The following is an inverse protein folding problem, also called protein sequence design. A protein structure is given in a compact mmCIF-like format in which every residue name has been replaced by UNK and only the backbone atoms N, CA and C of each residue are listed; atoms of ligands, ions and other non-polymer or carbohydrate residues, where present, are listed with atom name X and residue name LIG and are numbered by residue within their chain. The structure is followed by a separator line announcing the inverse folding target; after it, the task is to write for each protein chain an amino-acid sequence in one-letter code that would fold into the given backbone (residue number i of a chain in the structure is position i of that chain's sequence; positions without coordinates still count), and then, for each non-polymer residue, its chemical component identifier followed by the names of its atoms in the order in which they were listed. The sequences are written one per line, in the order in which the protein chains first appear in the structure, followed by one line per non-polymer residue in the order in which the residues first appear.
data_IF_878813583343
#
_entry.id   IF_878813583343
#
_cell.length_a   1.000
_cell.length_b   1.000
_cell.length_c   1.000
_cell.angle_alpha   90.00
_cell.angle_beta   90.00
_cell.angle_gamma   90.00
#
_symmetry.space_group_name_H-M   'P 1'
#
loop_
_entity.id
_entity.type
_entity.pdbx_description
1 polymer ?
#
# COMPACT_ATOMS: atom_id res chain seq x y z
N UNK A 1 -2.63 -4.17 12.58
CA UNK A 1 -1.30 -4.07 13.41
C UNK A 1 -0.08 -4.11 12.16
N UNK A 2 -0.02 -5.75 11.56
CA UNK A 2 0.73 -5.82 10.28
C UNK A 2 1.14 -5.06 9.50
N UNK A 3 -0.17 -4.35 8.43
CA UNK A 3 -0.44 -3.37 7.92
C UNK A 3 0.64 -2.13 8.25
N UNK A 4 0.51 -1.89 9.51
CA UNK A 4 1.58 -0.53 10.33
C UNK A 4 2.59 -0.75 10.38
N UNK A 5 3.12 -1.94 11.11
CA UNK A 5 4.30 -2.39 11.41
C UNK A 5 5.04 -3.30 10.19
N UNK A 6 4.40 -3.92 9.45
CA UNK A 6 5.01 -5.02 8.79
C UNK A 6 6.09 -5.91 9.72
N UNK A 7 5.57 -6.07 10.89
CA UNK A 7 6.37 -6.79 11.63
C UNK A 7 6.36 -8.29 10.94
N UNK A 8 5.66 -9.07 10.49
CA UNK A 8 5.72 -10.34 9.92
C UNK A 8 7.05 -10.35 9.03
N UNK A 9 7.65 -9.26 8.52
CA UNK A 9 8.96 -9.02 7.34
C UNK A 9 9.91 -8.71 7.98
N UNK A 10 9.68 -8.47 9.88
CA UNK A 10 10.81 -8.04 10.50
C UNK A 10 11.48 -8.91 11.90
N UNK A 11 10.20 -9.56 11.96
CA UNK A 11 10.58 -10.70 13.54
C UNK A 11 9.43 -11.67 12.57
N UNK A 12 9.57 -12.81 13.21
CA UNK A 12 9.27 -14.35 12.96
C UNK A 12 7.35 -14.21 12.83
N UNK A 13 6.94 -14.82 11.74
CA UNK A 13 5.59 -15.63 11.67
C UNK A 13 5.02 -15.92 13.21
N UNK A 14 5.79 -16.33 14.42
CA UNK A 14 5.44 -17.46 15.62
C UNK A 14 5.36 -15.92 16.31
N UNK A 15 6.03 -15.28 16.15
CA UNK A 15 6.61 -13.86 17.31
C UNK A 15 5.27 -13.34 18.24
N UNK A 16 5.82 -13.57 19.83
CA UNK A 16 4.99 -13.54 20.58
C UNK A 16 4.38 -11.78 20.58
N UNK A 17 3.37 -12.05 21.31
CA UNK A 17 2.73 -10.83 21.81
C UNK A 17 3.08 -9.71 22.43
N UNK A 18 3.99 -10.06 22.91
CA UNK A 18 5.17 -9.18 23.83
C UNK A 18 6.30 -8.75 22.81
N UNK A 19 7.03 -9.24 22.26
CA UNK A 19 7.33 -8.92 20.72
C UNK A 19 6.76 -7.89 20.05
N UNK A 20 5.86 -8.37 19.53
CA UNK A 20 5.44 -7.66 18.60
C UNK A 20 4.97 -5.79 19.28
N UNK A 21 4.44 -5.95 20.57
CA UNK A 21 4.12 -5.05 21.76
C UNK A 21 5.39 -4.16 22.01
N UNK A 22 6.52 -4.23 22.35
CA UNK A 22 7.71 -3.98 22.07
C UNK A 22 8.15 -2.85 20.99
N UNK A 23 7.94 -3.82 19.63
CA UNK A 23 8.29 -3.50 18.22
C UNK A 23 7.06 -2.27 17.68
N UNK A 24 6.40 -1.99 18.78
CA UNK A 24 5.51 -1.09 18.34
C UNK A 24 5.48 0.07 19.49
N UNK A 25 6.15 -0.22 20.26
CA UNK A 25 6.22 1.20 21.02
C UNK A 25 7.78 1.60 20.60
N UNK A 26 8.47 0.86 20.10
CA UNK A 26 9.84 1.31 19.70
C UNK A 26 9.34 2.35 18.50
N UNK A 27 8.57 1.85 17.10
CA UNK A 27 8.13 2.43 16.01
C UNK A 27 7.66 3.34 16.20
N UNK A 28 6.44 3.41 17.58
CA UNK A 28 5.87 4.97 17.61
C UNK A 28 6.68 5.62 18.21
N UNK A 29 7.15 6.15 19.26
CA UNK A 29 8.10 6.83 19.26
C UNK A 29 8.23 8.26 18.68
N UNK A 30 8.57 7.80 17.25
CA UNK A 30 9.31 8.13 16.15
C UNK A 30 8.78 8.87 15.22
N UNK A 31 7.70 8.79 15.79
CA UNK A 31 6.19 9.33 14.25
C UNK A 31 5.51 10.13 14.27
N UNK A 32 5.07 11.12 13.67
CA UNK A 32 4.30 12.23 13.29
C UNK A 32 2.80 11.14 13.98
N UNK A 33 2.14 12.03 14.24
CA UNK A 33 0.37 11.67 14.93
C UNK A 33 -0.47 12.14 14.08
N UNK A 34 -0.14 13.04 13.58
CA UNK A 34 -0.84 13.69 12.56
C UNK A 34 -0.10 12.93 11.24
N UNK A 35 0.01 12.34 10.56
CA UNK A 35 0.82 11.34 9.29
C UNK A 35 -0.25 10.27 9.49
N UNK A 36 -0.22 9.51 8.54
CA UNK A 36 -0.98 7.87 8.32
C UNK A 36 0.32 7.05 7.36
N UNK A 37 0.17 5.94 7.87
CA UNK A 37 1.50 5.41 7.95
C UNK A 37 1.11 3.83 7.24
N UNK A 38 1.62 3.26 6.04
CA UNK A 38 1.48 1.78 5.93
C UNK A 38 2.92 0.82 6.01
N UNK A 39 3.03 0.07 6.35
CA UNK A 39 4.64 -0.34 6.84
C UNK A 39 5.57 0.67 7.32
N UNK A 40 5.87 1.30 8.24
CA UNK A 40 5.93 2.14 8.78
C UNK A 40 6.24 3.22 8.65
N UNK A 41 6.24 3.24 6.94
CA UNK A 41 6.07 4.64 6.00
C UNK A 41 5.13 5.18 5.85
N UNK A 42 5.46 6.60 5.78
CA UNK A 42 4.40 7.65 5.48
C UNK A 42 3.93 7.34 4.23
N UNK A 43 2.13 7.42 4.17
CA UNK A 43 1.74 6.79 3.39
C UNK A 43 1.41 7.25 2.04
N UNK A 44 1.67 7.06 0.80
CA UNK A 44 1.56 7.39 -0.12
C UNK A 44 0.73 6.31 -1.41
N UNK A 45 0.39 7.07 -2.49
CA UNK A 45 0.07 6.09 -3.75
C UNK A 45 0.94 5.84 -4.39
N UNK A 46 2.05 6.27 -4.81
CA UNK A 46 3.45 5.36 -4.97
C UNK A 46 3.74 4.30 -4.47
N UNK A 47 3.92 4.09 -3.39
CA UNK A 47 3.99 2.89 -2.76
C UNK A 47 3.27 1.49 -2.75
N UNK A 48 1.68 1.80 -2.93
CA UNK A 48 1.04 1.07 -3.41
C UNK A 48 1.20 0.41 -4.87
N UNK A 49 1.24 1.25 -5.67
CA UNK A 49 1.61 1.28 -7.08
C UNK A 49 2.75 0.07 -7.64
N UNK A 50 3.99 0.70 -6.62
CA UNK A 50 5.43 0.18 -6.48
C UNK A 50 5.06 -1.37 -6.18
N UNK A 51 4.70 -1.66 -5.27
CA UNK A 51 4.30 -2.74 -4.67
C UNK A 51 3.44 -4.14 -6.10
N UNK A 52 2.57 -3.44 -6.08
CA UNK A 52 1.96 -3.95 -7.23
C UNK A 52 2.42 -3.99 -8.92
N UNK A 53 3.42 -3.27 -9.23
CA UNK A 53 3.50 -3.39 -10.20
C UNK A 53 4.96 -4.81 -10.51
N UNK A 54 5.45 -4.70 -8.79
CA UNK A 54 6.59 -5.57 -8.79
C UNK A 54 6.04 -6.85 -8.36
N UNK A 55 4.67 -7.00 -7.73
CA UNK A 55 3.81 -8.41 -7.57
C UNK A 55 3.27 -9.04 -8.89
N UNK A 56 2.93 -8.06 -10.25
CA UNK A 56 2.76 -8.05 -11.14
C UNK A 56 3.60 -9.17 -11.91
N UNK A 57 4.85 -8.43 -12.18
CA UNK A 57 6.18 -8.64 -12.79
C UNK A 57 6.56 -10.01 -12.33
N UNK A 58 6.70 -10.26 -10.92
CA UNK A 58 6.75 -11.75 -10.33
C UNK A 58 6.13 -12.68 -10.62
N UNK A 59 4.54 -12.28 -10.62
CA UNK A 59 4.07 -13.17 -10.78
C UNK A 59 3.69 -13.79 -12.57
N UNK A 60 3.72 -12.58 -13.33
CA UNK A 60 4.07 -12.91 -14.58
C UNK A 60 5.38 -13.90 -15.29
N UNK A 61 6.39 -13.58 -14.43
CA UNK A 61 7.40 -14.31 -14.86
C UNK A 61 7.59 -15.72 -14.03
N UNK A 62 6.90 -16.18 -13.27
CA UNK A 62 7.04 -17.41 -12.86
C UNK A 62 5.14 -18.08 -12.99
N UNK A 63 4.59 -17.47 -13.80
CA UNK A 63 3.50 -18.10 -14.57
C UNK A 63 1.90 -18.32 -13.31
N UNK A 64 2.24 -17.52 -12.15
CA UNK A 64 1.68 -17.52 -11.02
C UNK A 64 0.50 -16.51 -10.71
N UNK A 65 -0.33 -17.08 -10.02
CA UNK A 65 -1.58 -15.82 -9.43
C UNK A 65 -0.81 -14.59 -8.49
N UNK A 66 -1.92 -12.92 -9.03
CA UNK A 66 -1.28 -12.56 -8.19
C UNK A 66 -2.21 -11.99 -7.34
N UNK A 67 -1.29 -11.80 -5.78
CA UNK A 67 -2.06 -11.91 -4.72
C UNK A 67 -2.08 -10.80 -3.98
N UNK A 68 -2.39 -9.47 -4.10
CA UNK A 68 -1.81 -8.10 -3.78
C UNK A 68 -3.54 -7.51 -3.29
N UNK A 69 -4.70 -8.19 -2.67
CA UNK A 69 -5.90 -7.31 -2.72
C UNK A 69 -5.97 -6.17 -1.53
N UNK A 70 -4.97 -6.26 -0.21
CA UNK A 70 -5.12 -5.42 0.59
C UNK A 70 -4.58 -4.06 -0.36
N UNK A 71 -2.99 -4.01 -1.06
CA UNK A 71 -2.83 -2.70 -1.59
C UNK A 71 -3.83 -2.51 -2.99
N UNK A 72 -4.46 -2.70 -3.85
CA UNK A 72 -5.29 -2.66 -4.44
C UNK A 72 -6.55 -2.21 -3.99
N UNK A 73 -7.00 -2.74 -3.12
CA UNK A 73 -7.98 -2.02 -2.37
C UNK A 73 -7.74 -0.88 -1.70
N UNK A 74 -6.39 -0.37 -1.18
CA UNK A 74 -5.79 1.07 -0.42
C UNK A 74 -5.71 1.70 -1.58
N UNK A 75 -5.14 1.29 -2.67
CA UNK A 75 -4.89 2.59 -3.76
C UNK A 75 -6.16 2.62 -4.47
N UNK A 76 -7.20 2.11 -4.56
CA UNK A 76 -8.64 2.20 -4.97
C UNK A 76 -9.35 3.43 -4.31
N UNK A 77 -8.86 2.87 -2.66
CA UNK A 77 -9.46 3.69 -1.64
C UNK A 77 -9.49 5.17 -1.88
N UNK A 78 -7.73 5.29 -1.77
CA UNK A 78 -6.73 6.81 -2.02
C UNK A 78 -7.38 7.54 -3.19
N UNK A 79 -7.48 6.65 -4.46
CA UNK A 79 -7.52 7.43 -5.65
C UNK A 79 -8.84 7.70 -6.38
N UNK A 80 -9.89 6.70 -5.59
CA UNK A 80 -11.33 6.76 -6.04
C UNK A 80 -11.75 6.29 -7.40
N UNK A 81 -10.35 5.05 -7.94
CA UNK A 81 -10.16 4.63 -9.38
C UNK A 81 -9.82 3.52 -9.01
N UNK A 82 -10.96 2.03 -9.77
CA UNK A 82 -10.49 0.98 -9.51
C UNK A 82 -9.05 0.36 -10.39
N UNK A 83 -8.23 -0.11 -9.32
CA UNK A 83 -7.30 -0.59 -10.09
C UNK A 83 -7.22 -1.69 -11.16
N UNK A 84 -7.17 -1.36 -12.73
CA UNK A 84 -7.12 -2.13 -13.39
C UNK A 84 -6.85 -3.61 -13.58
N UNK A 85 -6.74 -4.16 -12.38
CA UNK A 85 -5.87 -5.76 -12.69
C UNK A 85 -6.63 -6.86 -11.69
N UNK A 86 -7.25 -7.61 -11.63
CA UNK A 86 -8.20 -8.23 -11.12
C UNK A 86 -6.73 -8.81 -10.02
N UNK A 87 -7.42 -9.27 -8.54
CA UNK A 87 -6.61 -9.93 -8.05
C UNK A 87 -7.20 -11.46 -8.03
N UNK A 88 -6.10 -12.36 -7.89
CA UNK A 88 -6.45 -14.31 -7.91
C UNK A 88 -6.55 -14.59 -9.39
N UNK A 89 -6.19 -13.51 -10.57
CA UNK A 89 -6.02 -14.60 -11.53
C UNK A 89 -4.52 -14.39 -12.36
N UNK A 90 -4.00 -15.27 -13.05
CA UNK A 90 -2.75 -15.30 -13.78
C UNK A 90 -2.70 -14.14 -14.97
N UNK A 91 -1.08 -13.79 -14.71
CA UNK A 91 -1.33 -12.60 -14.74
C UNK A 91 -0.26 -12.92 -16.09
N UNK A 92 -0.61 -12.29 -17.29
CA UNK A 92 0.53 -12.27 -18.30
C UNK A 92 0.68 -10.59 -18.36
N UNK A 93 1.46 -9.98 -19.56
CA UNK A 93 1.84 -8.72 -20.22
C UNK A 93 0.92 -7.50 -20.37
N UNK A 94 -0.69 -8.01 -20.83
CA UNK A 94 -1.34 -7.31 -20.70
C UNK A 94 -1.92 -6.61 -19.64
N UNK A 95 -2.10 -7.39 -18.11
CA UNK A 95 -2.66 -6.82 -16.81
C UNK A 95 -0.99 -5.67 -16.71
N UNK A 96 0.31 -6.04 -16.98
CA UNK A 96 1.14 -5.02 -16.79
C UNK A 96 0.88 -3.68 -17.22
N UNK A 97 0.44 -4.03 -18.67
CA UNK A 97 0.12 -2.44 -19.75
C UNK A 97 -0.92 -2.01 -19.56
N UNK A 98 -1.72 -2.48 -18.72
CA UNK A 98 -2.41 -1.95 -18.24
C UNK A 98 -2.73 -0.75 -16.73
N UNK A 99 -2.03 -1.30 -16.19
CA UNK A 99 -1.34 -0.33 -14.75
C UNK A 99 -0.43 0.84 -15.11
N UNK A 100 0.01 0.82 -16.80
CA UNK A 100 0.75 2.22 -16.93
C UNK A 100 0.27 3.74 -17.46
N UNK A 101 -1.02 3.29 -18.14
CA UNK A 101 -2.08 4.39 -18.27
C UNK A 101 -2.44 4.63 -16.71
N UNK A 102 -2.71 3.87 -15.83
CA UNK A 102 -3.52 3.98 -14.81
C UNK A 102 -2.36 5.18 -13.80
N UNK A 103 -1.50 4.65 -13.79
CA UNK A 103 -0.21 5.38 -12.81
C UNK A 103 -0.10 6.50 -13.28
N UNK A 104 0.12 6.42 -14.60
CA UNK A 104 0.21 8.05 -15.17
C UNK A 104 -0.64 9.07 -14.95
N UNK A 105 -1.69 8.64 -14.64
CA UNK A 105 -2.84 9.33 -14.11
C UNK A 105 -2.87 9.62 -13.14
N UNK A 106 -2.42 8.83 -11.96
CA UNK A 106 -2.27 8.88 -11.14
C UNK A 106 -1.32 9.97 -10.34
N UNK A 107 0.09 10.04 -10.88
CA UNK A 107 0.99 10.86 -11.08
C UNK A 107 1.02 12.24 -11.14
N UNK A 108 -0.09 12.89 -12.05
CA UNK A 108 -0.70 13.88 -12.23
C UNK A 108 -1.31 14.66 -10.80
N UNK A 109 -1.34 13.91 -10.03
CA UNK A 109 -2.02 15.06 -8.83
C UNK A 109 -1.06 15.12 -7.77
N UNK A 110 -1.34 16.23 -7.15
CA UNK A 110 -0.40 16.55 -6.36
C UNK A 110 -0.92 15.77 -4.93
N UNK A 111 0.02 14.16 -4.53
CA UNK A 111 -0.20 13.70 -3.52
C UNK A 111 0.80 14.46 -2.51
N UNK A 112 0.12 14.43 -1.41
CA UNK A 112 1.03 14.73 0.02
C UNK A 112 1.56 13.11 0.44
N UNK A 113 2.80 13.01 0.89
CA UNK A 113 3.08 12.47 1.92
C UNK A 113 2.55 11.59 3.06
N UNK A 114 1.92 11.36 3.27
CA UNK A 114 1.46 11.12 5.08
C UNK A 114 0.19 11.48 5.05
N UNK A 115 -0.67 12.10 4.42
CA UNK A 115 -2.17 12.41 4.13
C UNK A 115 -3.16 11.25 3.97
N UNK A 116 -3.98 11.57 4.27
CA UNK A 116 -4.92 10.17 4.24
C UNK A 116 -5.88 10.72 2.98
N UNK A 117 -6.42 9.77 1.83
CA UNK A 117 -7.27 10.52 0.85
C UNK A 117 -8.37 9.31 0.84
N UNK A 118 -9.21 9.95 0.78
CA UNK A 118 -10.82 9.15 0.36
C UNK A 118 -11.36 9.90 -1.26
N UNK A 119 -11.06 8.76 -2.00
CA UNK A 119 -11.53 8.44 -3.19
C UNK A 119 -10.90 10.27 -4.31
N UNK A 120 -9.32 10.07 -3.45
CA UNK A 120 -9.15 11.39 -4.44
C UNK A 120 -9.00 12.97 -3.76
N UNK A 121 -9.93 12.20 -2.94
CA UNK A 121 -10.21 13.98 -1.66
C UNK A 121 -8.86 13.74 -0.64
N UNK A 122 -8.27 14.52 0.25
CA UNK A 122 -7.75 14.66 1.33
C UNK A 122 -8.77 14.74 2.32
N UNK A 123 -8.32 14.03 3.65
CA UNK A 123 -9.18 13.61 4.32
C UNK A 123 -8.04 14.74 5.63
N UNK A 124 -8.48 16.03 5.09
CA UNK A 124 -8.02 16.92 6.31
C UNK A 124 -8.58 16.42 7.36
N UNK A 125 -7.99 16.37 8.83
CA UNK A 125 -8.40 16.50 9.88
C UNK A 125 -8.99 17.80 10.37
N UNK A 126 -10.28 18.04 10.87
CA UNK A 126 -11.12 19.25 11.23
C UNK A 126 -9.86 19.68 12.20
N UNK A 127 -9.56 21.05 11.15
CA UNK A 127 -9.01 22.08 12.21
C UNK A 127 -9.62 23.26 12.42
N UNK A 128 -10.74 23.05 13.44
CA UNK A 128 -10.81 24.04 14.37
C UNK A 128 -10.29 25.05 14.80
#
# INVERSE_FOLDING_TARGET
MDSFLNYRSIIDEDASLEEVGSLYFDVIKNKNLDCYYYKTLQVFPGLFTQEIMTALYIAAQKEQKYHLYLQASLLSMFTGKQVPVDTNTLISKNEIDLMVPYIDELSDKDWTEGMKYFYGHPVEGLVE
#
